data_IF_436264622879
#
_entry.id   IF_436264622879
#
_cell.length_a   1.000
_cell.length_b   1.000
_cell.length_c   1.000
_cell.angle_alpha   90.00
_cell.angle_beta   90.00
_cell.angle_gamma   90.00
#
_symmetry.space_group_name_H-M   'P 1'
#
loop_
_entity.id
_entity.type
_entity.pdbx_description
1 polymer ?
#
# COMPACT_ATOMS: atom_id res chain seq x y z
N UNK A 1 2.43 -11.66 5.77
CA UNK A 1 2.35 -9.97 4.94
C UNK A 1 0.85 -9.35 4.91
N UNK A 2 1.00 -8.12 5.04
CA UNK A 2 -1.27 -7.96 4.97
C UNK A 2 -0.21 -6.03 4.45
N UNK A 3 -1.97 -5.11 4.39
CA UNK A 3 -1.47 -4.31 3.81
C UNK A 3 -2.55 -3.80 4.94
N UNK A 4 -2.03 -1.93 5.10
CA UNK A 4 -3.31 -0.79 6.29
C UNK A 4 -3.75 -0.03 4.97
N UNK A 5 -4.58 0.47 5.94
CA UNK A 5 -5.63 1.32 5.00
C UNK A 5 -5.26 2.68 6.23
N UNK A 6 -5.38 3.85 5.56
CA UNK A 6 -5.27 5.54 5.82
C UNK A 6 -6.70 6.01 4.91
N UNK A 7 -7.97 6.05 5.34
CA UNK A 7 -9.70 6.26 4.98
C UNK A 7 -9.35 7.75 5.99
N UNK A 8 -9.20 8.79 5.44
CA UNK A 8 -9.20 10.11 5.32
C UNK A 8 -8.72 10.57 6.61
N UNK A 9 -7.87 10.01 7.50
CA UNK A 9 -7.20 9.50 8.68
C UNK A 9 -5.47 10.57 8.80
N UNK A 10 -5.12 10.45 7.17
CA UNK A 10 -4.04 11.62 7.49
C UNK A 10 -4.63 13.18 6.87
N UNK A 11 -5.33 13.44 5.91
CA UNK A 11 -6.03 14.40 5.30
C UNK A 11 -7.43 13.64 4.76
N UNK A 12 -8.76 14.28 5.49
CA UNK A 12 -9.76 13.83 5.43
C UNK A 12 -10.48 13.42 3.56
N UNK A 13 -10.01 14.03 2.98
CA UNK A 13 -9.82 13.86 1.01
C UNK A 13 -9.02 13.36 0.65
N UNK A 14 -8.58 12.51 1.47
CA UNK A 14 -7.32 11.59 1.08
C UNK A 14 -7.06 9.87 1.47
N UNK A 15 -7.41 9.02 0.87
CA UNK A 15 -7.46 7.82 1.10
C UNK A 15 -6.04 7.19 0.66
N UNK A 16 -6.16 5.85 1.21
CA UNK A 16 -4.29 5.39 1.05
C UNK A 16 -4.16 3.61 1.41
N UNK A 17 -3.72 2.64 0.80
CA UNK A 17 -3.41 2.07 1.48
C UNK A 17 -1.86 1.45 1.30
N UNK A 18 -1.40 1.11 1.97
CA UNK A 18 0.41 0.80 2.18
C UNK A 18 0.47 -0.40 2.70
N UNK A 19 2.14 -1.47 2.06
CA UNK A 19 2.30 -2.69 2.07
C UNK A 19 3.79 -2.34 2.87
N UNK A 20 4.47 -2.76 3.75
CA UNK A 20 5.60 -2.90 4.37
C UNK A 20 6.81 -4.08 3.90
N UNK A 21 7.81 -3.78 3.52
CA UNK A 21 8.86 -4.57 3.19
C UNK A 21 10.31 -4.80 3.82
N UNK A 22 10.42 -5.40 4.52
CA UNK A 22 11.65 -5.93 5.25
C UNK A 22 13.09 -5.89 4.11
N UNK A 23 13.95 -4.93 3.98
CA UNK A 23 14.87 -4.75 2.92
C UNK A 23 16.48 -5.01 4.32
N UNK A 24 16.89 -5.88 4.17
CA UNK A 24 18.04 -6.13 4.52
C UNK A 24 19.27 -5.18 5.07
N UNK A 25 19.49 -4.28 4.03
CA UNK A 25 20.21 -3.09 3.76
C UNK A 25 19.65 -1.73 4.28
N UNK A 26 18.19 -1.78 4.11
CA UNK A 26 17.62 -0.55 4.22
C UNK A 26 17.09 -0.32 5.27
N UNK A 27 16.48 -1.43 6.03
CA UNK A 27 15.35 -2.09 7.13
C UNK A 27 14.30 -2.06 6.81
N UNK A 28 12.95 -1.18 7.09
CA UNK A 28 11.19 -1.54 6.82
C UNK A 28 11.48 -0.22 5.92
N UNK A 29 11.75 -0.53 4.88
CA UNK A 29 10.53 -0.05 3.45
C UNK A 29 8.99 0.05 3.67
N UNK A 30 8.28 0.58 3.28
CA UNK A 30 6.93 1.04 3.13
C UNK A 30 6.68 1.56 1.84
N UNK A 31 5.57 0.76 0.77
CA UNK A 31 5.19 1.35 -0.66
C UNK A 31 3.70 1.54 -0.22
N UNK A 32 3.19 2.74 -0.79
CA UNK A 32 1.50 3.60 -0.43
C UNK A 32 1.22 3.53 -1.94
N UNK A 33 0.16 3.51 -2.30
CA UNK A 33 -1.21 4.15 -3.41
C UNK A 33 -2.29 4.78 -2.70
N UNK A 34 -2.31 6.04 -2.82
CA UNK A 34 -3.24 6.34 -2.51
C UNK A 34 -3.56 7.86 -3.45
N UNK A 35 -4.94 8.32 -2.98
CA UNK A 35 -4.94 9.60 -3.76
C UNK A 35 -6.69 10.00 -3.45
N UNK A 36 -7.13 11.08 -4.19
CA UNK A 36 -8.29 11.76 -3.60
C UNK A 36 -9.41 10.90 -3.02
N UNK A 37 -10.12 11.13 -1.91
CA UNK A 37 -11.24 10.06 -1.49
C UNK A 37 -12.36 9.58 -2.36
N UNK A 38 -13.27 10.34 -3.19
CA UNK A 38 -13.67 10.25 -3.89
C UNK A 38 -13.60 8.89 -5.25
N UNK A 39 -12.03 9.30 -5.31
CA UNK A 39 -11.54 8.34 -6.32
C UNK A 39 -11.08 6.81 -5.97
N UNK A 40 -10.35 6.75 -4.61
CA UNK A 40 -9.74 6.06 -4.01
C UNK A 40 -11.28 5.40 -3.02
N UNK A 41 -11.78 5.12 -3.06
CA UNK A 41 -13.27 4.53 -2.10
C UNK A 41 -12.61 3.19 -1.48
N UNK A 42 -13.09 2.94 -0.15
CA UNK A 42 -12.77 1.65 0.03
C UNK A 42 -12.57 0.09 -0.41
N UNK A 43 -13.62 0.27 -0.85
CA UNK A 43 -14.15 -1.09 -1.92
C UNK A 43 -12.68 -1.13 -2.89
N UNK A 44 -12.82 -0.01 -3.65
CA UNK A 44 -11.48 0.26 -4.71
C UNK A 44 -10.41 -0.28 -4.07
N UNK A 45 -9.75 0.18 -2.89
CA UNK A 45 -8.92 0.02 -2.32
C UNK A 45 -8.22 -1.26 -1.92
N UNK A 46 -9.72 -2.01 -1.26
CA UNK A 46 -9.60 -3.65 -0.61
C UNK A 46 -9.62 -4.24 -1.67
N UNK A 47 -10.21 -4.04 -2.70
CA UNK A 47 -10.72 -5.55 -3.68
C UNK A 47 -9.53 -5.09 -5.33
N UNK A 48 -8.88 -4.00 -5.59
CA UNK A 48 -8.18 -3.69 -6.59
C UNK A 48 -6.77 -3.38 -6.10
N UNK A 49 -6.80 -2.52 -5.60
CA UNK A 49 -4.89 -1.83 -4.69
C UNK A 49 -4.40 -2.72 -4.31
N UNK A 50 -5.14 -2.41 -3.22
CA UNK A 50 -4.29 -3.41 -2.22
C UNK A 50 -3.51 -4.62 -2.25
N UNK A 51 -4.33 -5.80 -2.86
CA UNK A 51 -3.97 -7.15 -3.69
C UNK A 51 -2.98 -6.54 -4.73
N UNK A 52 -3.22 -5.95 -5.92
CA UNK A 52 -1.80 -5.14 -6.87
C UNK A 52 -0.71 -4.78 -5.83
N UNK A 53 -0.69 -4.48 -5.12
CA UNK A 53 0.81 -3.41 -4.22
C UNK A 53 1.16 -4.79 -3.36
N UNK A 54 0.78 -5.41 -2.89
CA UNK A 54 0.97 -6.42 -1.88
C UNK A 54 1.62 -7.41 -3.35
N UNK A 55 1.18 -8.02 -4.18
CA UNK A 55 1.79 -8.82 -5.68
C UNK A 55 3.24 -8.08 -5.57
N UNK A 56 2.91 -6.84 -6.42
CA UNK A 56 4.50 -5.88 -6.74
C UNK A 56 4.95 -5.71 -5.32
N UNK A 57 4.89 -5.39 -4.20
CA UNK A 57 6.25 -5.94 -3.32
C UNK A 57 6.44 -7.02 -3.03
N UNK A 58 5.83 -8.04 -3.02
CA UNK A 58 6.43 -9.63 -3.28
C UNK A 58 7.16 -9.49 -4.52
N UNK A 59 7.11 -9.41 -5.46
CA UNK A 59 7.92 -9.36 -6.59
C UNK A 59 8.98 -8.69 -6.36
N UNK A 60 8.93 -7.31 -5.63
CA UNK A 60 10.30 -6.52 -5.61
C UNK A 60 11.14 -7.22 -4.50
N UNK A 61 9.93 -7.95 -3.67
CA UNK A 61 11.07 -9.11 -2.58
C UNK A 61 11.57 -9.80 -3.72
N UNK A 62 11.44 -10.53 -3.94
CA UNK A 62 12.33 -11.80 -5.47
C UNK A 62 13.14 -10.73 -6.19
N UNK A 63 12.84 -9.86 -6.45
CA UNK A 63 14.23 -9.42 -7.12
C UNK A 63 15.16 -8.79 -6.77
N UNK A 64 15.06 -8.01 -5.26
CA UNK A 64 16.46 -7.84 -4.61
C UNK A 64 16.85 -8.89 -3.59
N UNK A 65 16.07 -10.00 -3.30
CA UNK A 65 16.73 -11.31 -2.78
C UNK A 65 17.28 -11.87 -3.44
#
# INVERSE_FOLDING_TARGET
>A
FGYCFSMGDWHKDVNSVAVPLLHEQHGLLVFNCGGPSFIMKREKLEEDIAPRLLHMVNNIKTEIG
#
